data_IF_273108990060
#
_entry.id   IF_273108990060
#
_cell.length_a   1.000
_cell.length_b   1.000
_cell.length_c   1.000
_cell.angle_alpha   90.00
_cell.angle_beta   90.00
_cell.angle_gamma   90.00
#
_symmetry.space_group_name_H-M   'P 1'
#
loop_
_entity.id
_entity.type
_entity.pdbx_description
1 polymer ?
#
# COMPACT_ATOMS: atom_id res chain seq x y z
N UNK A 1 -14.32 6.49 -15.49
CA UNK A 1 -15.39 6.88 -14.76
C UNK A 1 -14.24 8.24 -13.59
N UNK A 2 -14.43 9.79 -13.87
CA UNK A 2 -14.30 10.23 -12.52
C UNK A 2 -15.50 10.51 -11.57
N UNK A 3 -15.02 9.10 -10.54
CA UNK A 3 -16.02 9.36 -9.29
C UNK A 3 -15.41 8.60 -8.07
N UNK A 4 -13.68 9.26 -7.82
CA UNK A 4 -13.27 8.53 -6.96
C UNK A 4 -13.40 9.89 -5.54
N UNK A 5 -14.44 8.77 -4.16
CA UNK A 5 -14.33 9.93 -3.01
C UNK A 5 -15.74 9.88 -3.19
N UNK A 6 -17.09 9.34 -3.59
CA UNK A 6 -17.76 9.01 -2.35
C UNK A 6 -17.98 8.64 -1.68
N UNK A 7 -18.23 9.24 -0.81
CA UNK A 7 -18.69 8.20 0.61
C UNK A 7 -17.78 7.01 1.48
N UNK A 8 -16.78 7.57 2.42
CA UNK A 8 -16.70 6.76 3.87
C UNK A 8 -18.58 6.99 4.81
N UNK A 9 -19.34 5.62 4.32
CA UNK A 9 -20.72 5.51 5.21
C UNK A 9 -21.29 6.47 5.76
N UNK A 10 -22.39 7.04 5.44
CA UNK A 10 -23.43 7.66 6.53
C UNK A 10 -23.28 8.85 6.91
N UNK A 11 -22.24 9.49 6.83
CA UNK A 11 -21.97 10.89 7.59
C UNK A 11 -23.18 11.73 6.74
N UNK A 12 -23.99 12.03 7.27
CA UNK A 12 -25.15 13.27 6.94
C UNK A 12 -24.59 14.50 7.24
N UNK A 13 -24.03 15.12 6.43
CA UNK A 13 -23.52 16.41 6.77
C UNK A 13 -24.77 17.53 6.51
N UNK A 14 -24.74 18.48 7.21
CA UNK A 14 -25.99 19.30 6.86
C UNK A 14 -25.84 20.15 5.97
N UNK A 15 -26.95 20.59 4.63
CA UNK A 15 -26.28 20.62 3.00
C UNK A 15 -25.65 21.88 2.71
N UNK A 16 -25.33 22.59 4.17
CA UNK A 16 -24.41 24.07 3.58
C UNK A 16 -23.36 23.66 4.34
N UNK A 17 -22.78 22.60 4.60
CA UNK A 17 -21.66 22.05 5.25
C UNK A 17 -21.51 21.67 3.74
N UNK A 18 -21.88 20.85 3.80
CA UNK A 18 -21.59 19.88 2.22
C UNK A 18 -21.43 20.80 1.22
N UNK A 19 -22.11 22.15 1.13
CA UNK A 19 -21.90 22.91 -0.36
C UNK A 19 -20.58 23.85 -0.29
N UNK A 20 -19.96 23.97 1.44
CA UNK A 20 -18.64 24.34 1.78
C UNK A 20 -17.48 22.60 1.10
N UNK A 21 -17.88 22.28 1.79
CA UNK A 21 -17.02 20.97 0.81
C UNK A 21 -17.03 20.75 -0.14
N UNK A 22 -18.33 20.57 -1.26
CA UNK A 22 -18.33 20.58 -2.44
C UNK A 22 -17.95 21.72 -3.37
N UNK A 23 -17.70 22.77 -2.95
CA UNK A 23 -17.33 24.02 -3.72
C UNK A 23 -15.99 24.46 -2.88
N UNK A 24 -15.40 23.36 -1.70
CA UNK A 24 -14.13 23.97 -1.50
C UNK A 24 -13.09 23.09 -2.06
N UNK A 25 -11.95 22.77 -1.57
CA UNK A 25 -10.99 21.96 -2.18
C UNK A 25 -11.01 20.94 -1.47
N UNK A 26 -11.11 19.50 -2.27
CA UNK A 26 -11.32 18.55 -2.09
C UNK A 26 -10.30 17.83 -0.71
N UNK A 27 -11.78 17.86 0.53
CA UNK A 27 -11.69 16.98 1.86
C UNK A 27 -12.10 15.63 1.04
N UNK A 28 -10.28 15.34 0.72
CA UNK A 28 -9.76 13.94 1.05
C UNK A 28 -9.46 13.33 1.73
N UNK A 29 -10.08 12.15 2.31
CA UNK A 29 -9.48 11.43 3.61
C UNK A 29 -8.03 10.81 3.24
N UNK A 30 -8.18 10.43 1.77
CA UNK A 30 -7.27 9.30 1.68
C UNK A 30 -6.68 10.59 0.49
N UNK A 31 -5.22 11.09 0.94
CA UNK A 31 -4.17 12.05 -0.30
C UNK A 31 -4.06 11.29 -1.31
N UNK A 32 -4.20 12.09 -2.00
CA UNK A 32 -4.63 11.74 -3.85
C UNK A 32 -2.78 11.04 -3.95
N UNK A 33 -2.04 11.18 -3.43
CA UNK A 33 -0.70 10.77 -2.82
C UNK A 33 -0.94 9.16 -2.72
N UNK A 34 -1.60 8.99 -1.37
CA UNK A 34 -1.89 7.34 -1.19
C UNK A 34 -2.42 6.80 -1.57
N UNK A 35 -3.26 7.20 -2.27
CA UNK A 35 -4.38 6.61 -3.72
C UNK A 35 -3.30 6.13 -4.92
N UNK A 36 -2.40 6.98 -5.65
CA UNK A 36 -1.37 6.59 -6.52
C UNK A 36 -0.43 5.43 -5.99
N UNK A 37 -0.22 5.68 -4.33
CA UNK A 37 0.61 4.35 -3.80
C UNK A 37 0.11 2.98 -4.46
N UNK A 38 -1.38 3.21 -3.49
CA UNK A 38 -1.87 1.97 -4.16
C UNK A 38 -2.58 1.47 -5.23
N UNK A 39 -2.56 2.50 -6.46
CA UNK A 39 -2.39 2.07 -7.85
C UNK A 39 -1.24 1.85 -8.56
N UNK A 40 -0.18 2.22 -7.50
CA UNK A 40 1.22 1.67 -8.83
C UNK A 40 1.35 0.34 -8.84
N UNK A 41 1.91 -0.22 -10.15
CA UNK A 41 2.40 -1.53 -10.66
C UNK A 41 3.73 -2.15 -10.46
N UNK A 42 4.40 -0.90 -9.42
CA UNK A 42 5.46 -1.49 -8.84
C UNK A 42 4.88 -2.44 -7.12
N UNK A 43 5.44 -3.33 -7.02
CA UNK A 43 5.12 -4.09 -5.79
C UNK A 43 6.07 -3.32 -4.47
N UNK A 44 5.15 -2.87 -3.77
CA UNK A 44 4.94 -2.31 -2.79
C UNK A 44 4.28 -3.26 -1.45
N UNK A 45 4.17 -4.56 -1.52
CA UNK A 45 3.91 -5.18 -0.17
C UNK A 45 4.79 -4.59 1.44
N UNK A 46 5.67 -4.32 1.20
CA UNK A 46 6.97 -3.53 1.91
C UNK A 46 6.26 -2.28 2.48
N UNK A 47 6.16 -1.36 1.94
CA UNK A 47 5.53 -0.50 2.26
C UNK A 47 4.30 0.06 2.74
N UNK A 48 3.26 -1.19 2.52
CA UNK A 48 2.17 -0.74 2.66
C UNK A 48 2.05 -0.44 4.22
N UNK A 49 2.04 -1.28 4.95
CA UNK A 49 1.69 -1.04 6.24
C UNK A 49 2.31 0.66 6.67
N UNK A 50 3.58 0.87 6.38
CA UNK A 50 4.12 2.46 6.97
C UNK A 50 3.00 3.00 6.01
N UNK A 51 2.65 2.94 4.82
CA UNK A 51 1.88 4.04 4.31
C UNK A 51 0.52 4.13 4.93
N UNK A 52 -0.15 3.38 4.95
CA UNK A 52 -1.57 3.17 6.16
C UNK A 52 -1.36 3.76 7.21
N UNK A 53 -0.33 3.35 7.96
CA UNK A 53 0.18 3.87 9.53
C UNK A 53 -0.28 5.77 9.18
N UNK A 54 0.81 6.13 8.13
CA UNK A 54 1.18 7.28 7.88
C UNK A 54 -0.09 7.79 7.20
N UNK A 55 -0.79 7.48 6.88
CA UNK A 55 -2.19 7.83 6.64
C UNK A 55 -3.31 8.31 7.79
N UNK A 56 -3.35 7.28 8.42
CA UNK A 56 -4.16 7.62 9.93
C UNK A 56 -3.06 8.38 10.64
N UNK A 57 -2.21 8.34 10.73
CA UNK A 57 -0.78 9.61 11.44
C UNK A 57 -1.74 11.22 10.68
N UNK A 58 -1.56 10.96 9.47
CA UNK A 58 -1.70 12.22 8.92
C UNK A 58 -3.52 12.85 9.05
N UNK A 59 -4.59 12.02 9.45
CA UNK A 59 -5.81 12.26 9.73
C UNK A 59 -5.46 12.61 11.15
N UNK A 60 -5.72 11.95 12.03
CA UNK A 60 -5.36 12.22 13.83
C UNK A 60 -4.20 13.67 13.55
N UNK A 61 -3.35 13.56 13.20
CA UNK A 61 -2.85 15.24 13.30
C UNK A 61 -4.12 16.56 12.59
N UNK A 62 -4.77 16.19 12.54
CA UNK A 62 -5.23 17.29 11.59
C UNK A 62 -6.31 17.78 12.45
N UNK A 63 -6.62 16.90 14.28
CA UNK A 63 -7.99 17.27 14.82
C UNK A 63 -7.60 16.72 16.55
N UNK A 64 -6.19 15.57 16.23
CA UNK A 64 -6.09 15.24 17.93
C UNK A 64 -4.65 16.28 18.37
N UNK A 65 -4.47 16.61 19.62
CA UNK A 65 -3.64 17.15 20.47
C UNK A 65 -2.26 16.88 19.83
N UNK A 66 -1.54 17.12 19.77
CA UNK A 66 -0.05 16.66 19.63
C UNK A 66 0.88 16.25 20.24
N UNK A 67 0.39 16.33 21.70
CA UNK A 67 1.18 16.21 22.77
C UNK A 67 0.55 14.32 23.04
N UNK A 68 -0.67 13.89 22.50
CA UNK A 68 -1.24 12.72 22.84
C UNK A 68 -0.58 11.88 21.46
N UNK A 69 -0.15 12.48 20.14
CA UNK A 69 0.14 11.93 18.80
C UNK A 69 1.75 11.42 19.25
N UNK A 70 2.18 12.46 20.72
CA UNK A 70 3.82 12.03 20.91
C UNK A 70 3.78 11.21 21.44
N UNK A 71 2.86 10.54 22.85
CA UNK A 71 2.60 10.11 23.87
C UNK A 71 2.92 8.75 23.46
N UNK A 72 1.73 8.06 22.64
CA UNK A 72 1.61 6.85 22.22
C UNK A 72 2.75 6.20 21.34
N UNK A 73 2.99 5.47 21.27
CA UNK A 73 4.18 4.29 20.36
C UNK A 73 3.35 3.89 19.24
N UNK A 74 2.08 3.66 19.61
CA UNK A 74 0.95 2.52 18.72
C UNK A 74 -0.23 3.73 18.70
N UNK A 75 -0.29 4.67 17.32
CA UNK A 75 -1.54 5.15 16.98
C UNK A 75 -2.48 4.61 16.74
N UNK A 76 -2.75 3.21 16.74
CA UNK A 76 -4.10 2.70 17.09
C UNK A 76 -4.78 2.52 17.78
N UNK A 77 -3.91 2.85 19.13
CA UNK A 77 -4.69 3.02 20.30
C UNK A 77 -5.17 3.91 21.16
N UNK A 78 -4.66 4.92 20.33
CA UNK A 78 -5.60 6.32 20.71
C UNK A 78 -6.81 6.56 20.41
N UNK A 79 -7.39 6.84 21.64
CA UNK A 79 -8.87 7.10 21.78
C UNK A 79 -8.83 8.49 21.95
N UNK A 80 -9.45 8.94 20.70
CA UNK A 80 -9.81 10.00 20.01
C UNK A 80 -11.31 10.74 19.89
N UNK A 81 -12.06 9.97 20.43
CA UNK A 81 -13.29 10.52 20.66
C UNK A 81 -13.72 11.68 21.01
N UNK A 82 -12.99 11.38 22.99
CA UNK A 82 -13.41 12.52 23.59
C UNK A 82 -13.15 14.08 23.16
N UNK A 83 -13.74 15.14 23.35
CA UNK A 83 -13.64 16.23 23.03
C UNK A 83 -12.25 16.73 23.69
N UNK A 84 -11.94 16.31 24.72
CA UNK A 84 -10.60 16.94 25.71
C UNK A 84 -9.15 16.49 25.16
N UNK A 85 -9.16 15.38 24.22
CA UNK A 85 -8.13 15.00 23.51
C UNK A 85 -7.95 15.61 21.99
N UNK A 86 -9.03 16.50 21.23
CA UNK A 86 -8.39 16.99 20.38
C UNK A 86 -8.67 18.11 20.52
N UNK A 87 -8.25 18.94 18.94
CA UNK A 87 -7.83 20.39 18.96
C UNK A 87 -9.02 21.05 19.49
N UNK A 88 -8.69 22.54 19.78
CA UNK A 88 -9.85 23.37 20.01
C UNK A 88 -9.91 23.42 18.38
N UNK A 89 -11.41 24.41 17.92
CA UNK A 89 -12.18 24.16 16.50
C UNK A 89 -11.16 25.40 15.27
N UNK A 90 -10.41 26.59 16.25
CA UNK A 90 -9.62 27.18 15.21
C UNK A 90 -7.88 26.75 15.00
N UNK A 91 -8.00 25.73 16.06
CA UNK A 91 -6.42 24.96 15.50
C UNK A 91 -7.12 23.60 14.95
N UNK A 92 -8.29 23.19 14.46
CA UNK A 92 -9.01 22.37 13.52
C UNK A 92 -7.70 22.32 12.22
N UNK A 93 -7.18 21.41 11.54
CA UNK A 93 -6.84 21.39 10.01
C UNK A 93 -7.94 21.24 9.15
N UNK A 94 -8.40 22.34 8.15
CA UNK A 94 -9.50 21.93 7.26
C UNK A 94 -8.77 22.92 5.91
N UNK A 95 -7.45 23.69 5.98
CA UNK A 95 -7.18 23.91 4.85
C UNK A 95 -6.85 25.33 4.87
N UNK A 96 -6.73 26.49 4.27
CA UNK A 96 -6.61 27.91 4.47
C UNK A 96 -8.00 28.32 3.37
N UNK A 97 -8.10 27.80 2.29
CA UNK A 97 -9.37 27.90 1.51
C UNK A 97 -10.47 28.20 2.02
N UNK A 98 -10.94 26.99 3.20
CA UNK A 98 -11.64 26.53 3.66
C UNK A 98 -11.95 27.54 5.21
N UNK A 99 -10.66 27.99 5.89
CA UNK A 99 -10.25 28.82 6.86
C UNK A 99 -11.16 30.04 6.49
N UNK A 100 -10.63 30.72 5.32
CA UNK A 100 -11.45 31.93 4.77
C UNK A 100 -12.86 31.90 4.25
N UNK A 101 -13.26 30.93 4.54
CA UNK A 101 -15.27 30.77 4.20
C UNK A 101 -15.85 30.80 5.37
N UNK A 102 -15.09 30.12 6.10
CA UNK A 102 -15.78 29.93 7.31
C UNK A 102 -15.88 31.63 8.88
N UNK A 103 -14.36 31.84 8.66
CA UNK A 103 -14.38 33.67 8.77
C UNK A 103 -15.99 33.95 8.68
N UNK A 104 -15.85 34.18 7.72
CA UNK A 104 -17.25 34.75 6.73
C UNK A 104 -18.74 34.73 7.53
N UNK A 105 -18.51 33.09 8.02
CA UNK A 105 -20.18 32.30 8.67
C UNK A 105 -20.44 32.93 10.28
N UNK A 106 -21.36 33.24 10.10
CA UNK A 106 -21.84 33.70 11.69
C UNK A 106 -21.53 32.63 12.83
N UNK A 107 -21.71 33.43 14.79
CA UNK A 107 -21.13 32.26 15.55
C UNK A 107 -21.88 30.91 15.49
N UNK A 108 -23.06 30.95 15.31
CA UNK A 108 -23.81 29.52 15.27
C UNK A 108 -23.34 28.72 14.23
N UNK A 109 -23.54 28.95 13.20
CA UNK A 109 -22.68 28.32 11.66
C UNK A 109 -21.38 27.91 12.16
N UNK A 110 -20.34 28.94 12.40
CA UNK A 110 -18.89 28.24 12.47
C UNK A 110 -19.06 27.23 13.54
N UNK A 111 -19.84 27.15 14.38
CA UNK A 111 -19.99 25.88 15.71
C UNK A 111 -20.54 24.94 14.84
N UNK A 112 -21.29 24.82 14.01
CA UNK A 112 -22.33 23.25 13.69
C UNK A 112 -20.82 22.64 12.58
N UNK A 113 -20.03 24.17 11.92
CA UNK A 113 -19.30 23.62 11.12
C UNK A 113 -18.12 23.04 11.76
N UNK A 114 -17.31 23.38 12.43
CA UNK A 114 -16.28 22.74 13.22
C UNK A 114 -16.80 21.30 14.03
N UNK A 115 -17.64 21.01 14.67
CA UNK A 115 -18.91 19.76 15.23
C UNK A 115 -19.05 19.30 13.84
N UNK A 116 -19.08 19.61 12.88
CA UNK A 116 -19.34 18.52 11.77
C UNK A 116 -17.78 18.10 11.24
N UNK A 117 -16.77 18.94 11.00
CA UNK A 117 -15.72 18.24 10.92
C UNK A 117 -15.08 17.48 12.07
N UNK A 118 -15.61 17.94 13.08
CA UNK A 118 -14.95 16.98 14.05
C UNK A 118 -15.25 15.27 14.10
N UNK A 119 -16.84 15.41 14.17
CA UNK A 119 -17.37 14.12 13.69
C UNK A 119 -17.09 13.72 12.27
N UNK A 120 -16.86 14.28 11.02
CA UNK A 120 -16.14 13.76 10.07
C UNK A 120 -14.80 12.98 10.02
N UNK A 121 -14.26 13.96 11.16
CA UNK A 121 -12.35 12.74 11.49
C UNK A 121 -12.55 12.12 11.81
N UNK A 122 -13.21 12.03 12.53
CA UNK A 122 -13.74 10.69 14.04
C UNK A 122 -14.22 9.54 13.10
N UNK A 123 -15.28 9.32 12.90
CA UNK A 123 -16.26 9.11 11.54
C UNK A 123 -14.87 8.26 10.60
N UNK A 124 -13.99 8.94 9.75
CA UNK A 124 -12.66 8.64 8.86
C UNK A 124 -12.12 7.60 9.70
N UNK A 125 -11.39 8.19 10.99
CA UNK A 125 -10.65 6.82 11.44
C UNK A 125 -11.49 5.92 12.25
N UNK A 126 -12.39 5.63 12.35
CA UNK A 126 -13.40 4.89 12.53
C UNK A 126 -13.18 3.20 11.24
N UNK A 127 -13.54 3.75 10.76
CA UNK A 127 -13.77 3.14 9.37
C UNK A 127 -12.30 2.93 8.93
N UNK A 128 -11.19 3.34 9.38
CA UNK A 128 -10.11 2.77 8.85
C UNK A 128 -9.53 1.34 9.45
N UNK A 129 -9.64 2.02 11.05
CA UNK A 129 -8.97 0.87 12.02
C UNK A 129 -9.72 -0.11 11.99
N UNK A 130 -10.79 -0.81 11.51
CA UNK A 130 -11.08 -2.15 10.96
C UNK A 130 -10.61 -2.47 9.76
N UNK A 131 -11.25 -1.32 8.97
CA UNK A 131 -10.83 -1.98 7.09
C UNK A 131 -9.35 -1.66 7.01
N UNK A 132 -8.58 -1.23 7.64
CA UNK A 132 -7.49 -1.52 7.49
C UNK A 132 -6.39 -2.16 8.23
N UNK A 133 -5.24 -2.77 7.55
CA UNK A 133 -4.65 -4.11 8.12
C UNK A 133 -3.41 -3.43 8.54
N UNK A 134 -3.27 -2.72 9.53
CA UNK A 134 -2.38 -1.99 10.55
C UNK A 134 -1.60 -3.03 11.06
N UNK A 135 -2.20 -4.03 11.54
CA UNK A 135 -1.73 -5.30 12.52
C UNK A 135 -1.28 -6.41 11.87
N UNK A 136 -1.30 -6.53 10.15
CA UNK A 136 -1.25 -7.78 9.49
C UNK A 136 0.63 -8.01 9.56
N UNK A 137 0.44 -9.52 10.49
CA UNK A 137 2.08 -9.92 9.95
C UNK A 137 2.83 -10.30 8.93
N UNK A 138 1.99 -10.38 8.03
CA UNK A 138 2.51 -10.61 6.54
C UNK A 138 2.99 -9.39 6.19
N UNK A 139 2.39 -7.91 6.23
CA UNK A 139 2.90 -6.72 5.88
C UNK A 139 3.83 -6.36 6.61
N UNK A 140 3.72 -6.43 7.92
CA UNK A 140 5.11 -6.39 9.14
C UNK A 140 6.05 -7.28 8.36
N UNK A 141 6.03 -8.48 8.33
CA UNK A 141 7.08 -8.91 7.82
C UNK A 141 7.66 -8.96 6.59
N UNK A 142 6.75 -8.33 5.38
CA UNK A 142 7.35 -8.07 3.97
C UNK A 142 8.39 -6.90 4.20
N UNK A 143 8.40 -6.06 4.89
CA UNK A 143 9.41 -5.33 5.06
C UNK A 143 11.13 -5.47 5.19
N UNK A 144 10.91 -6.90 5.02
CA UNK A 144 12.29 -7.78 4.72
C UNK A 144 12.73 -7.57 3.48
N UNK A 145 12.03 -6.82 2.48
CA UNK A 145 12.51 -6.87 0.93
C UNK A 145 13.22 -5.60 0.74
N UNK A 146 12.72 -5.06 1.54
CA UNK A 146 13.32 -3.13 1.52
C UNK A 146 14.86 -3.04 2.04
N UNK A 147 15.57 -2.75 0.75
CA UNK A 147 17.11 -2.83 0.83
C UNK A 147 17.75 -1.46 1.59
N UNK A 148 17.20 -0.85 1.94
CA UNK A 148 17.46 0.35 2.42
C UNK A 148 17.60 0.31 4.19
N UNK A 149 16.43 -0.76 4.27
CA UNK A 149 16.36 -1.03 6.25
C UNK A 149 17.54 -2.35 6.05
N UNK A 150 17.84 -3.12 5.64
CA UNK A 150 18.46 -4.33 5.26
C UNK A 150 19.36 -4.37 6.64
N UNK A 151 19.95 -3.55 7.06
CA UNK A 151 20.96 -3.09 8.18
C UNK A 151 20.62 -3.80 9.64
N UNK A 152 19.22 -3.59 9.80
CA UNK A 152 17.87 -3.78 10.89
C UNK A 152 17.09 -4.78 10.72
N UNK A 153 17.36 -5.62 9.54
CA UNK A 153 16.64 -6.89 9.19
C UNK A 153 16.58 -8.03 10.14
N UNK A 154 15.63 -8.16 10.45
CA UNK A 154 15.56 -9.97 11.21
C UNK A 154 15.52 -10.96 10.29
N UNK A 155 16.37 -12.05 9.81
CA UNK A 155 15.85 -13.35 9.36
C UNK A 155 14.30 -13.87 9.46
N UNK A 156 14.17 -13.75 10.52
CA UNK A 156 12.60 -14.36 11.46
C UNK A 156 11.54 -13.86 10.62
N UNK A 157 11.71 -12.65 9.55
CA UNK A 157 11.07 -11.95 8.82
C UNK A 157 11.05 -12.75 7.39
N UNK A 158 11.97 -12.93 6.56
CA UNK A 158 11.90 -13.68 5.51
C UNK A 158 11.56 -15.82 5.54
N UNK A 159 12.01 -15.83 7.29
CA UNK A 159 11.59 -17.32 7.33
C UNK A 159 10.15 -17.71 7.75
N UNK A 160 9.22 -15.84 8.03
CA UNK A 160 7.98 -16.36 8.20
C UNK A 160 7.30 -16.81 6.83
N UNK A 161 7.74 -16.07 5.72
CA UNK A 161 7.24 -16.23 4.27
C UNK A 161 7.49 -17.51 3.94
N UNK A 162 8.73 -18.10 4.55
CA UNK A 162 9.29 -19.68 3.69
C UNK A 162 8.29 -20.62 4.75
N UNK A 163 8.00 -20.38 6.06
CA UNK A 163 7.25 -21.15 6.73
C UNK A 163 6.04 -21.62 6.02
N UNK A 164 5.27 -20.00 5.79
CA UNK A 164 3.72 -20.11 5.36
C UNK A 164 3.71 -20.78 3.86
N UNK A 165 4.92 -20.50 2.64
CA UNK A 165 4.97 -20.81 1.78
C UNK A 165 6.21 -21.44 1.50
N UNK A 166 5.97 -23.02 1.60
CA UNK A 166 7.21 -23.80 1.57
C UNK A 166 7.76 -23.53 -0.19
N UNK A 167 7.06 -23.22 -0.98
CA UNK A 167 7.16 -23.17 -2.62
C UNK A 167 8.79 -21.99 -2.75
N UNK A 168 7.82 -21.23 -1.67
CA UNK A 168 9.22 -20.34 -1.12
C UNK A 168 10.65 -20.34 -1.70
N UNK A 169 11.04 -21.50 -0.66
CA UNK A 169 12.72 -21.68 -0.55
C UNK A 169 13.24 -22.63 -1.77
N UNK A 170 13.95 -22.11 -2.83
CA UNK A 170 14.43 -22.82 -3.58
C UNK A 170 15.08 -23.72 -2.67
N UNK A 171 15.39 -24.97 -2.78
CA UNK A 171 15.88 -26.27 -2.33
C UNK A 171 16.66 -27.18 -3.91
N UNK A 172 18.17 -27.35 -3.55
CA UNK A 172 18.47 -28.60 -4.08
C UNK A 172 18.02 -30.18 -4.18
N UNK A 173 17.61 -30.99 -4.97
CA UNK A 173 16.91 -31.93 -4.73
C UNK A 173 18.10 -33.17 -3.45
N UNK A 174 19.46 -32.94 -3.33
CA UNK A 174 19.89 -33.54 -2.53
C UNK A 174 20.08 -32.67 -0.74
N UNK A 175 19.39 -31.36 -1.02
CA UNK A 175 19.63 -30.57 -0.15
C UNK A 175 18.37 -31.19 1.06
N UNK A 176 18.24 -31.11 2.34
CA UNK A 176 17.41 -31.66 3.27
C UNK A 176 16.52 -29.66 3.24
N UNK A 177 15.44 -29.74 3.60
CA UNK A 177 15.15 -27.83 3.99
C UNK A 177 16.11 -27.33 5.06
N UNK A 178 16.53 -28.05 6.28
CA UNK A 178 17.51 -27.06 6.89
C UNK A 178 18.17 -26.77 6.54
N UNK A 179 19.25 -27.76 5.72
CA UNK A 179 20.50 -27.12 5.19
C UNK A 179 19.98 -25.99 3.88
N UNK A 180 19.03 -25.89 3.45
CA UNK A 180 18.23 -25.01 2.56
C UNK A 180 17.55 -23.76 3.74
N UNK A 181 17.37 -23.59 4.21
CA UNK A 181 16.83 -22.75 5.50
C UNK A 181 18.33 -21.90 6.08
N UNK A 182 19.69 -22.82 6.65
CA UNK A 182 20.34 -22.09 7.05
C UNK A 182 21.19 -21.78 5.92
N UNK A 183 21.74 -21.67 4.82
CA UNK A 183 21.96 -21.43 3.90
C UNK A 183 21.02 -20.23 3.48
N UNK A 184 19.96 -20.31 3.29
CA UNK A 184 19.31 -18.63 3.62
C UNK A 184 19.71 -17.56 4.60
N UNK A 185 19.46 -18.20 5.23
CA UNK A 185 20.24 -17.37 6.61
C UNK A 185 21.62 -16.56 6.55
N UNK A 186 22.29 -17.53 6.25
CA UNK A 186 24.14 -17.24 6.02
C UNK A 186 24.01 -16.50 4.57
N UNK A 187 23.05 -16.31 3.93
CA UNK A 187 22.54 -15.66 2.79
C UNK A 187 22.22 -13.99 3.18
N UNK A 188 21.86 -14.13 4.01
CA UNK A 188 21.04 -12.90 4.81
C UNK A 188 21.98 -12.28 5.74
N UNK A 189 22.89 -12.69 6.60
CA UNK A 189 23.68 -12.40 7.49
C UNK A 189 24.78 -11.78 6.23
N UNK A 190 24.97 -12.28 5.61
CA UNK A 190 26.00 -11.98 4.46
C UNK A 190 26.10 -10.60 3.73
N UNK A 191 24.72 -10.15 3.17
CA UNK A 191 23.98 -9.56 2.64
C UNK A 191 23.62 -8.05 3.47
N UNK A 192 23.62 -7.91 4.86
CA UNK A 192 23.63 -6.93 5.74
C UNK A 192 24.97 -6.50 6.07
N UNK A 193 26.38 -7.41 5.96
CA UNK A 193 27.32 -6.62 5.73
C UNK A 193 28.03 -6.21 4.32
N UNK A 194 27.44 -6.79 3.26
CA UNK A 194 27.60 -6.52 1.78
C UNK A 194 27.68 -4.93 1.55
N UNK A 195 28.59 -4.45 0.64
CA UNK A 195 28.15 -2.70 0.07
C UNK A 195 27.64 -3.47 -1.17
N UNK A 196 26.69 -3.07 -1.31
CA UNK A 196 25.54 -3.06 -2.49
C UNK A 196 26.03 -1.69 -3.27
N UNK A 197 26.20 -2.42 -4.66
CA UNK A 197 26.36 -0.94 -5.55
C UNK A 197 25.55 -0.17 -5.73
N UNK A 198 26.31 1.24 -5.90
CA UNK A 198 24.69 2.27 -5.96
C UNK A 198 24.11 1.83 -7.53
N UNK A 199 24.12 1.38 -8.66
CA UNK A 199 23.31 1.08 -9.53
C UNK A 199 22.42 0.17 -9.44
N UNK A 200 22.55 -0.58 -7.87
CA UNK A 200 21.15 -1.12 -7.21
C UNK A 200 20.39 -0.29 -6.34
N UNK A 201 20.93 0.57 -5.30
CA UNK A 201 20.51 1.42 -4.97
C UNK A 201 19.29 2.59 -5.30
N UNK A 202 20.15 3.40 -6.80
CA UNK A 202 19.45 3.66 -7.77
C UNK A 202 18.20 3.89 -8.26
N UNK A 203 18.16 2.30 -8.39
CA UNK A 203 16.51 1.28 -8.74
C UNK A 203 15.34 1.77 -7.49
N UNK A 204 14.36 2.57 -8.26
CA UNK A 204 13.25 2.47 -7.44
C UNK A 204 12.17 1.76 -7.25
N UNK A 205 12.56 0.23 -7.95
CA UNK A 205 12.07 -0.72 -7.98
C UNK A 205 12.10 -1.76 -7.17
N UNK A 206 11.90 -2.31 -5.95
CA UNK A 206 12.12 -3.35 -5.17
C UNK A 206 12.32 -4.32 -6.09
N UNK A 207 12.02 -5.30 -6.98
CA UNK A 207 11.98 -6.12 -7.78
C UNK A 207 12.67 -5.99 -8.61
N UNK A 208 13.13 -5.09 -9.15
CA UNK A 208 14.50 -4.44 -9.84
C UNK A 208 15.94 -4.64 -9.08
N UNK A 209 15.62 -3.89 -8.10
CA UNK A 209 17.04 -3.88 -7.09
C UNK A 209 17.50 -5.77 -6.57
N UNK A 210 16.38 -6.19 -6.42
CA UNK A 210 16.62 -7.81 -5.92
C UNK A 210 17.06 -8.56 -7.67
N UNK A 211 16.26 -8.36 -8.27
CA UNK A 211 16.83 -8.86 -9.67
C UNK A 211 18.58 -8.46 -10.20
N UNK A 212 18.50 -7.37 -9.93
CA UNK A 212 20.19 -7.10 -9.77
C UNK A 212 20.81 -7.78 -8.67
N UNK A 213 20.86 -7.96 -7.86
CA UNK A 213 21.31 -8.95 -6.53
C UNK A 213 21.48 -9.70 -6.74
N UNK A 214 20.63 -10.77 -7.44
CA UNK A 214 20.31 -12.33 -7.95
C UNK A 214 22.01 -13.02 -8.57
N UNK A 215 22.23 -11.92 -9.47
CA UNK A 215 23.47 -11.99 -10.31
C UNK A 215 24.82 -12.01 -9.70
N UNK A 216 24.96 -11.07 -8.70
CA UNK A 216 26.44 -10.97 -7.96
C UNK A 216 27.16 -11.84 -7.31
N UNK A 217 28.50 -11.89 -7.87
CA UNK A 217 28.82 -12.99 -7.69
C UNK A 217 30.15 -12.74 -6.49
N UNK A 218 30.72 -13.97 -5.72
CA UNK A 218 31.72 -13.71 -4.65
C UNK A 218 33.67 -13.85 -5.73
N UNK A 219 34.21 -13.48 -4.85
CA UNK A 219 35.63 -13.83 -5.10
C UNK A 219 35.81 -15.32 -5.73
N UNK A 220 34.97 -16.10 -5.34
CA UNK A 220 34.67 -17.47 -5.69
C UNK A 220 34.53 -17.82 -6.78
N UNK A 221 33.42 -16.35 -7.61
CA UNK A 221 32.85 -16.81 -9.06
C UNK A 221 31.50 -17.19 -8.43
N UNK A 222 31.40 -17.83 -7.55
CA UNK A 222 29.84 -18.18 -7.08
C UNK A 222 28.57 -17.31 -6.44
N UNK A 223 27.72 -17.07 -6.97
CA UNK A 223 26.27 -16.63 -6.44
C UNK A 223 26.35 -16.34 -5.15
N UNK A 224 25.97 -15.02 -4.76
CA UNK A 224 26.16 -14.56 -3.07
C UNK A 224 24.53 -14.96 -2.78
N UNK A 225 24.12 -14.40 -3.38
CA UNK A 225 22.81 -14.37 -3.05
C UNK A 225 21.52 -14.33 -3.64
N UNK A 226 21.84 -15.56 -4.26
CA UNK A 226 20.83 -16.44 -4.67
C UNK A 226 19.05 -16.79 -4.83
N UNK A 227 19.62 -17.68 -3.60
CA UNK A 227 18.94 -18.19 -2.76
C UNK A 227 17.91 -16.86 -2.03
N UNK A 228 18.62 -16.02 -1.14
CA UNK A 228 18.08 -14.87 -0.93
C UNK A 228 16.89 -14.25 -1.68
N UNK A 229 17.63 -13.20 -2.90
CA UNK A 229 17.22 -12.91 -3.79
C UNK A 229 15.61 -13.53 -4.53
N UNK A 230 15.75 -15.04 -4.68
CA UNK A 230 14.42 -15.16 -4.80
C UNK A 230 12.91 -15.30 -4.08
N UNK A 231 13.48 -15.57 -2.65
CA UNK A 231 13.04 -15.21 -1.57
C UNK A 231 12.28 -14.16 -1.90
N UNK A 232 13.06 -13.43 -1.59
CA UNK A 232 12.60 -11.68 -1.75
C UNK A 232 11.47 -11.42 -2.89
N UNK A 233 12.39 -11.76 -4.11
CA UNK A 233 11.39 -11.46 -5.06
C UNK A 233 9.90 -12.48 -5.46
N UNK A 234 10.25 -13.68 -4.45
CA UNK A 234 8.85 -14.53 -4.24
C UNK A 234 7.82 -13.32 -2.83
N UNK A 235 8.29 -13.08 -2.07
CA UNK A 235 7.54 -12.24 -1.14
C UNK A 235 7.04 -10.85 -2.19
N UNK A 236 7.60 -10.30 -3.14
CA UNK A 236 7.26 -9.20 -3.68
C UNK A 236 6.30 -9.52 -5.11
N UNK A 237 6.20 -10.70 -4.95
CA UNK A 237 4.81 -11.42 -5.76
C UNK A 237 3.43 -10.89 -5.50
N UNK A 238 3.15 -10.72 -4.34
CA UNK A 238 2.43 -10.55 -3.37
C UNK A 238 1.71 -9.27 -3.73
N UNK A 239 0.60 -9.04 -4.62
CA UNK A 239 0.23 -7.62 -4.77
C UNK A 239 -0.08 -7.16 -3.71
N UNK A 240 0.09 -5.71 -3.62
CA UNK A 240 -0.32 -4.47 -2.43
C UNK A 240 -1.67 -4.14 -2.18
N UNK A 241 -2.13 -4.17 -3.32
CA UNK A 241 -3.89 -3.58 -3.72
C UNK A 241 -4.57 -4.34 -5.10
N UNK A 242 -5.71 -4.06 -4.72
CA UNK A 242 -6.72 -4.87 -5.72
C UNK A 242 -6.70 -4.62 -6.77
N UNK A 243 -5.79 -3.27 -7.23
CA UNK A 243 -5.64 -2.42 -8.52
C UNK A 243 -5.61 -3.36 -9.22
N UNK A 244 -4.24 -4.21 -9.21
CA UNK A 244 -4.13 -5.30 -10.47
C UNK A 244 -5.21 -5.76 -10.86
N UNK A 245 -6.07 -6.28 -10.18
CA UNK A 245 -6.77 -7.09 -9.89
C UNK A 245 -8.71 -5.94 -10.77
N UNK A 246 -8.29 -5.01 -10.72
CA UNK A 246 -9.26 -4.25 -11.47
C UNK A 246 -8.91 -3.53 -12.31
N UNK A 247 -7.82 -3.75 -12.54
CA UNK A 247 -6.94 -3.06 -13.77
C UNK A 247 -7.36 -3.97 -15.28
N UNK A 248 -7.03 -5.48 -14.51
CA UNK A 248 -7.55 -6.25 -15.48
C UNK A 248 -9.27 -6.55 -15.73
N UNK A 249 -10.03 -6.87 -14.76
CA UNK A 249 -11.37 -6.54 -14.77
C UNK A 249 -12.06 -5.23 -15.28
N UNK A 250 -11.25 -4.20 -16.01
CA UNK A 250 -11.41 -3.10 -16.49
C UNK A 250 -11.29 -3.28 -18.30
N UNK A 251 -10.27 -4.26 -18.73
CA UNK A 251 -10.08 -5.00 -20.08
C UNK A 251 -11.23 -5.71 -20.17
N UNK A 252 -12.06 -6.56 -19.28
CA UNK A 252 -13.30 -7.45 -19.29
C UNK A 252 -14.40 -6.64 -19.53
N UNK A 253 -14.46 -5.29 -18.78
CA UNK A 253 -15.70 -4.31 -18.81
C UNK A 253 -16.09 -3.91 -20.15
N UNK A 254 -14.91 -3.57 -20.71
CA UNK A 254 -14.97 -2.88 -21.99
C UNK A 254 -15.58 -4.30 -22.95
N UNK A 255 -15.45 -5.05 -22.81
CA UNK A 255 -15.67 -6.57 -23.89
C UNK A 255 -17.14 -7.13 -23.13
N UNK A 256 -17.96 -6.80 -22.32
CA UNK A 256 -18.88 -7.13 -21.73
C UNK A 256 -19.30 -5.55 -21.51
N UNK A 257 -19.84 -4.96 -22.79
CA UNK A 257 -20.97 -3.95 -22.66
C UNK A 257 -22.56 -4.04 -23.15
N UNK A 258 -23.48 -3.51 -22.27
CA UNK A 258 -24.66 -3.58 -22.85
C UNK A 258 -25.44 -3.90 -24.47
N UNK A 259 -24.10 -3.28 -24.70
CA UNK A 259 -24.59 -3.27 -26.43
C UNK A 259 -23.83 -3.85 -27.65
N UNK A 260 -23.34 -5.14 -26.69
CA UNK A 260 -22.52 -5.86 -27.71
C UNK A 260 -23.24 -7.47 -27.02
N UNK A 261 -23.09 -8.30 -27.85
CA UNK A 261 -23.65 -9.98 -27.60
C UNK A 261 -22.47 -10.65 -26.48
N UNK A 262 -23.01 -10.96 -25.01
CA UNK A 262 -22.34 -11.14 -24.16
C UNK A 262 -21.64 -12.90 -24.51
N UNK A 263 -20.12 -12.49 -24.23
CA UNK A 263 -18.90 -13.88 -24.87
C UNK A 263 -18.72 -14.55 -23.79
N UNK A 264 -19.21 -15.93 -23.89
CA UNK A 264 -19.06 -17.02 -22.83
C UNK A 264 -17.74 -17.00 -22.10
N UNK A 265 -18.35 -17.09 -20.73
CA UNK A 265 -16.64 -16.82 -19.65
C UNK A 265 -15.68 -17.93 -20.47
N UNK A 266 -15.48 -19.17 -20.85
CA UNK A 266 -14.66 -19.81 -21.38
C UNK A 266 -13.55 -18.56 -22.48
N UNK A 267 -14.35 -18.05 -23.29
CA UNK A 267 -13.54 -17.35 -24.60
C UNK A 267 -13.32 -16.18 -23.86
N UNK A 268 -13.92 -15.47 -22.91
CA UNK A 268 -13.58 -14.41 -21.92
C UNK A 268 -12.45 -14.63 -21.45
N UNK A 269 -12.37 -15.90 -20.67
CA UNK A 269 -10.96 -16.13 -20.01
C UNK A 269 -9.82 -16.50 -21.05
N UNK A 270 -9.53 -16.82 -22.15
CA UNK A 270 -8.59 -16.65 -23.31
C UNK A 270 -8.76 -15.67 -23.87
N UNK A 271 -9.48 -14.51 -24.37
CA UNK A 271 -9.01 -13.24 -24.58
C UNK A 271 -8.24 -12.86 -23.67
N UNK A 272 -8.58 -12.62 -21.99
CA UNK A 272 -8.06 -11.63 -21.06
C UNK A 272 -6.84 -12.14 -20.81
N UNK A 273 -6.25 -13.80 -20.94
CA UNK A 273 -5.53 -14.20 -20.68
C UNK A 273 -4.16 -13.74 -22.60
N UNK A 274 -4.78 -13.60 -23.51
CA UNK A 274 -3.87 -13.20 -24.52
C UNK A 274 -3.94 -11.90 -24.53
N UNK A 275 -4.91 -11.45 -23.94
CA UNK A 275 -4.28 -9.85 -23.64
C UNK A 275 -3.48 -9.29 -22.33
N UNK A 276 -3.23 -10.44 -21.60
CA UNK A 276 -2.10 -10.03 -20.40
C UNK A 276 -1.26 -10.30 -20.97
N UNK A 277 -0.77 -11.45 -21.65
CA UNK A 277 0.51 -12.19 -22.21
C UNK A 277 0.73 -11.86 -23.31
N UNK A 278 -0.02 -11.03 -24.15
CA UNK A 278 0.36 -10.92 -25.57
C UNK A 278 1.23 -9.56 -25.66
N UNK A 279 2.28 -9.45 -26.21
CA UNK A 279 3.44 -8.54 -26.11
C UNK A 279 3.25 -8.00 -27.88
N UNK A 280 2.61 -6.49 -27.46
CA UNK A 280 2.79 -5.93 -28.91
C UNK A 280 1.18 -5.95 -29.35
N UNK A 281 0.87 -5.52 -30.61
CA UNK A 281 -0.14 -5.38 -31.33
C UNK A 281 -0.81 -6.84 -31.42
N UNK A 282 -2.02 -7.17 -31.66
CA UNK A 282 -2.53 -8.44 -32.11
C UNK A 282 -2.60 -8.99 -33.26
N UNK A 283 -2.05 -8.24 -34.28
CA UNK A 283 -1.47 -8.78 -35.68
C UNK A 283 0.21 -9.18 -36.17
N UNK A 284 0.74 -8.96 -35.32
CA UNK A 284 2.47 -9.01 -34.75
C UNK A 284 2.84 -10.30 -33.54
N UNK A 285 1.77 -11.00 -32.96
CA UNK A 285 1.41 -11.73 -32.25
C UNK A 285 1.66 -13.15 -32.90
N UNK A 286 2.90 -13.89 -33.31
CA UNK A 286 2.49 -15.25 -33.65
C UNK A 286 2.59 -16.61 -32.85
N UNK A 287 0.83 -17.01 -33.24
CA UNK A 287 0.75 -17.96 -32.09
C UNK A 287 1.43 -19.29 -32.50
N UNK A 288 2.67 -19.36 -31.58
CA UNK A 288 3.38 -20.90 -31.54
C UNK A 288 2.12 -21.78 -31.62
N UNK A 289 2.01 -22.67 -32.26
CA UNK A 289 0.72 -23.67 -32.11
C UNK A 289 1.85 -25.13 -31.61
#
# INVERSE_FOLDING_TARGET
>A
MPDNLRVLGNVVLPEKVALVLKNGPKFSVVPETVNCWLQVQAPLIHKLQPILLNLLEDILSRFVRPALLKQHNDICLIDYHSRNVQKDDQDLVIGHQAKCVVEKLKPSDKKEFFEAVGRYMVAACDYMRPEFAFRNEALINARVVDIEAMDNMSFKNALFFVERFPALLPQNERETRDQAINALEMESVKMQSFKIPTSVLEEERADVQWRKISPLKGEDGLMKFSRLAQVMLGILSVPHSNSECERQFSIVRKTRTEFRAPMSDKTLGQLLKAKCYGRGPCYSQILLD
#
